data_IF_370592089605
#
_entry.id   IF_370592089605
#
_cell.length_a   1.000
_cell.length_b   1.000
_cell.length_c   1.000
_cell.angle_alpha   90.00
_cell.angle_beta   90.00
_cell.angle_gamma   90.00
#
_symmetry.space_group_name_H-M   'P 1'
#
loop_
_entity.id
_entity.type
_entity.pdbx_description
1 polymer ?
#
# COMPACT_ATOMS: atom_id res chain seq x y z
N UNK A 1 -12.45 -51.10 -9.37
CA UNK A 1 -11.30 -51.07 -10.24
C UNK A 1 -11.39 -49.40 -10.66
N UNK A 2 -11.15 -48.37 -9.60
CA UNK A 2 -11.35 -47.29 -9.65
C UNK A 2 -10.13 -46.49 -9.26
N UNK A 3 -9.99 -45.77 -10.64
CA UNK A 3 -8.53 -45.32 -10.76
C UNK A 3 -8.72 -43.73 -10.52
N UNK A 4 -8.73 -42.75 -9.22
CA UNK A 4 -8.40 -41.43 -9.41
C UNK A 4 -7.58 -40.50 -9.59
N UNK A 5 -7.50 -40.42 -10.85
CA UNK A 5 -6.93 -38.70 -11.62
C UNK A 5 -6.47 -38.20 -10.60
N UNK A 6 -4.82 -38.00 -9.69
CA UNK A 6 -4.39 -36.99 -9.06
C UNK A 6 -4.19 -35.57 -10.35
N UNK A 7 -4.58 -34.52 -10.24
CA UNK A 7 -4.22 -33.25 -11.23
C UNK A 7 -3.41 -32.41 -9.98
N UNK A 8 -2.16 -32.52 -10.28
CA UNK A 8 -1.83 -31.47 -9.75
C UNK A 8 -1.69 -30.22 -10.49
N UNK A 9 -1.93 -29.00 -9.71
CA UNK A 9 -1.88 -27.73 -10.25
C UNK A 9 -0.66 -26.94 -9.82
N UNK A 10 0.53 -27.20 -11.30
CA UNK A 10 1.77 -26.37 -10.49
C UNK A 10 1.11 -25.02 -11.14
N UNK A 11 0.85 -24.29 -10.06
CA UNK A 11 0.94 -22.98 -10.28
C UNK A 11 2.64 -21.95 -9.84
N UNK A 12 2.97 -21.78 -10.57
CA UNK A 12 4.42 -20.75 -11.47
C UNK A 12 3.79 -19.54 -11.79
N UNK A 13 3.40 -18.94 -10.64
CA UNK A 13 3.20 -17.68 -10.67
C UNK A 13 4.62 -16.43 -10.09
N UNK A 14 5.15 -16.33 -11.26
CA UNK A 14 6.17 -15.17 -11.01
C UNK A 14 6.32 -13.96 -11.02
N UNK A 15 5.92 -13.62 -9.63
CA UNK A 15 5.97 -11.88 -9.56
C UNK A 15 6.56 -11.46 -9.12
N UNK A 16 7.51 -10.54 -10.37
CA UNK A 16 8.85 -9.65 -10.20
C UNK A 16 8.41 -8.28 -10.10
N UNK A 17 8.31 -8.18 -8.57
CA UNK A 17 7.71 -6.72 -7.99
C UNK A 17 9.65 -6.21 -7.84
N UNK A 18 10.16 -5.43 -8.58
CA UNK A 18 11.62 -4.74 -8.64
C UNK A 18 11.16 -3.35 -7.85
N UNK A 19 11.43 -3.43 -6.56
CA UNK A 19 11.37 -2.50 -5.78
C UNK A 19 12.71 -1.74 -6.03
N UNK A 20 12.97 -0.71 -6.83
CA UNK A 20 13.89 0.17 -7.24
C UNK A 20 13.87 1.67 -6.07
N UNK A 21 15.10 1.47 -5.31
CA UNK A 21 15.30 2.70 -4.74
C UNK A 21 15.79 3.46 -5.34
N UNK A 22 15.26 4.65 -5.28
CA UNK A 22 16.03 5.66 -5.87
C UNK A 22 17.23 6.27 -5.09
N UNK A 23 18.19 6.37 -5.48
CA UNK A 23 19.57 6.34 -4.79
C UNK A 23 19.64 7.82 -5.34
N UNK A 24 19.39 8.94 -4.40
CA UNK A 24 19.84 10.34 -4.75
C UNK A 24 21.31 10.54 -5.80
N UNK A 25 20.91 11.64 -6.52
CA UNK A 25 21.37 12.63 -7.41
C UNK A 25 22.58 13.02 -7.13
N UNK A 26 24.08 12.14 -7.02
CA UNK A 26 25.03 12.58 -7.27
C UNK A 26 25.68 13.67 -7.86
N UNK A 27 25.56 14.76 -8.17
CA UNK A 27 26.25 15.99 -8.75
C UNK A 27 27.47 15.87 -8.96
N UNK A 28 28.17 15.41 -10.44
CA UNK A 28 29.15 15.61 -10.99
C UNK A 28 29.39 16.71 -11.86
N UNK A 29 30.89 17.29 -11.55
CA UNK A 29 31.24 18.67 -12.26
C UNK A 29 31.61 18.50 -13.70
N UNK A 30 31.62 19.36 -14.27
CA UNK A 30 31.32 20.00 -15.76
C UNK A 30 32.72 19.97 -16.10
N UNK A 31 33.53 19.43 -17.05
CA UNK A 31 34.30 19.71 -18.02
C UNK A 31 34.15 19.53 -19.43
N UNK A 32 34.72 20.70 -19.91
CA UNK A 32 34.24 20.73 -21.61
C UNK A 32 34.96 19.90 -22.64
N UNK A 33 34.45 19.60 -23.42
CA UNK A 33 34.50 19.05 -24.80
C UNK A 33 34.68 19.89 -25.47
N UNK A 34 35.91 19.92 -26.09
CA UNK A 34 35.93 20.23 -27.80
C UNK A 34 36.28 18.92 -28.48
N UNK A 35 35.40 18.60 -29.57
CA UNK A 35 35.98 17.63 -30.30
C UNK A 35 34.64 16.95 -31.62
N UNK A 36 34.93 17.22 -32.43
CA UNK A 36 34.30 17.81 -34.18
C UNK A 36 34.80 16.36 -34.32
N UNK A 37 33.01 15.59 -34.61
CA UNK A 37 33.07 13.84 -34.52
C UNK A 37 31.38 13.83 -35.65
N UNK A 38 31.41 13.40 -37.14
CA UNK A 38 30.51 13.30 -38.28
C UNK A 38 30.63 11.61 -38.00
N UNK A 39 29.45 11.03 -37.46
CA UNK A 39 29.00 9.72 -37.45
C UNK A 39 27.70 9.66 -36.71
N UNK A 40 27.45 8.42 -38.51
CA UNK A 40 26.26 7.98 -38.17
C UNK A 40 24.78 7.62 -36.97
N UNK A 41 23.80 8.24 -37.39
CA UNK A 41 22.23 8.51 -36.90
C UNK A 41 21.78 6.67 -36.83
N UNK A 42 21.93 5.78 -35.72
CA UNK A 42 21.21 4.72 -35.60
C UNK A 42 19.94 5.18 -34.55
N UNK A 43 18.76 5.52 -35.32
CA UNK A 43 17.48 5.39 -34.35
C UNK A 43 17.64 4.74 -33.25
N UNK A 44 18.19 4.48 -31.71
CA UNK A 44 18.11 3.55 -30.95
C UNK A 44 16.48 4.29 -30.12
N UNK A 45 15.71 3.78 -30.46
CA UNK A 45 14.35 3.76 -29.91
C UNK A 45 14.56 3.16 -28.44
N UNK A 46 14.68 4.62 -27.61
CA UNK A 46 15.06 4.58 -26.07
C UNK A 46 13.52 3.35 -25.49
N UNK A 47 14.07 2.71 -24.29
CA UNK A 47 13.09 1.72 -23.76
C UNK A 47 13.05 2.22 -22.61
N UNK A 48 12.78 3.71 -22.65
CA UNK A 48 12.74 4.83 -21.48
C UNK A 48 10.75 5.49 -22.08
N UNK A 49 10.29 5.07 -23.08
CA UNK A 49 9.09 5.54 -23.54
C UNK A 49 7.56 4.50 -23.17
N UNK A 50 8.42 3.38 -23.47
CA UNK A 50 7.00 2.17 -23.27
C UNK A 50 6.75 2.29 -21.50
N UNK A 51 7.50 2.59 -20.93
CA UNK A 51 7.66 2.72 -19.13
C UNK A 51 6.26 3.69 -18.91
N UNK A 52 6.27 4.62 -19.78
CA UNK A 52 5.79 5.52 -19.23
C UNK A 52 4.09 5.91 -19.81
N UNK A 53 3.59 4.99 -20.60
CA UNK A 53 2.63 4.53 -21.18
C UNK A 53 1.23 3.70 -20.98
N UNK A 54 1.97 2.44 -20.18
CA UNK A 54 1.34 1.84 -19.49
C UNK A 54 0.91 2.04 -17.76
N UNK A 55 1.87 3.21 -17.33
CA UNK A 55 1.34 3.67 -15.95
C UNK A 55 0.06 4.64 -15.78
N UNK A 56 -0.24 5.02 -17.04
CA UNK A 56 -1.59 5.48 -16.89
C UNK A 56 -2.66 4.34 -16.95
N UNK A 57 -2.44 3.40 -16.71
CA UNK A 57 -3.49 1.98 -16.64
C UNK A 57 -4.51 2.61 -15.06
N UNK A 58 -5.40 2.55 -15.50
CA UNK A 58 -6.67 3.42 -14.18
C UNK A 58 -6.08 2.37 -13.02
N UNK A 59 -6.07 1.52 -12.32
CA UNK A 59 -5.93 0.62 -11.99
C UNK A 59 -4.88 1.22 -10.89
N UNK A 60 -3.81 1.58 -10.96
CA UNK A 60 -2.75 2.46 -9.62
C UNK A 60 -3.06 3.86 -9.85
N UNK A 61 -3.92 4.32 -10.13
CA UNK A 61 -4.64 5.70 -9.73
C UNK A 61 -5.44 5.31 -9.09
N UNK A 62 -6.50 4.46 -8.75
CA UNK A 62 -7.47 4.40 -8.05
C UNK A 62 -6.67 3.95 -6.51
N UNK A 63 -5.73 3.14 -6.43
CA UNK A 63 -4.88 3.03 -5.51
C UNK A 63 -4.14 4.24 -4.84
N UNK A 64 -3.69 4.73 -5.64
CA UNK A 64 -2.93 5.86 -5.43
C UNK A 64 -3.73 7.37 -4.90
N UNK A 65 -5.66 7.02 -5.40
CA UNK A 65 -6.18 8.19 -4.56
C UNK A 65 -6.93 7.69 -3.37
N UNK A 66 -6.54 6.74 -2.98
CA UNK A 66 -6.55 6.42 -1.05
C UNK A 66 -5.51 7.12 -0.82
N UNK A 67 -5.12 8.41 -0.25
CA UNK A 67 -3.65 9.19 0.01
C UNK A 67 -3.08 9.03 1.17
N UNK A 68 -3.90 8.37 2.17
CA UNK A 68 -3.77 7.46 3.71
C UNK A 68 -4.08 6.23 3.39
N UNK A 69 -2.90 5.36 4.52
CA UNK A 69 -3.31 3.95 4.26
C UNK A 69 -2.39 3.67 5.77
N UNK A 70 -3.56 2.99 7.33
CA UNK A 70 -2.62 3.17 7.86
C UNK A 70 -2.44 1.74 8.42
N UNK A 71 -1.45 1.18 9.47
CA UNK A 71 -1.76 -0.13 10.29
C UNK A 71 -2.53 -0.01 11.15
N UNK A 72 -2.77 -1.97 11.56
CA UNK A 72 -3.45 -2.15 12.74
C UNK A 72 -2.73 -3.30 12.87
N UNK A 73 -2.34 -4.03 14.23
CA UNK A 73 -2.09 -5.51 14.27
C UNK A 73 -2.82 -6.68 14.14
N UNK A 74 -2.55 -7.39 13.30
CA UNK A 74 -3.86 -8.62 13.64
C UNK A 74 -3.48 -9.81 14.19
N UNK A 75 -2.14 -9.90 14.97
CA UNK A 75 -1.59 -10.42 15.68
C UNK A 75 -1.36 -12.03 14.35
N UNK A 76 -1.45 -11.72 12.97
CA UNK A 76 -1.57 -13.08 11.84
C UNK A 76 -2.59 -13.79 12.35
N UNK A 77 -3.57 -13.52 12.64
CA UNK A 77 -5.31 -14.10 12.94
C UNK A 77 -6.35 -13.53 12.21
N UNK A 78 -7.12 -14.07 11.75
CA UNK A 78 -8.45 -13.53 11.19
C UNK A 78 -9.04 -12.90 11.50
N UNK A 79 -9.27 -13.33 13.04
CA UNK A 79 -10.42 -12.86 14.33
C UNK A 79 -10.73 -11.39 14.57
N UNK A 80 -10.93 -10.90 14.10
CA UNK A 80 -11.29 -9.64 14.22
C UNK A 80 -11.38 -8.77 15.70
N UNK A 81 -11.48 -9.50 16.91
CA UNK A 81 -12.24 -8.86 18.06
C UNK A 81 -10.26 -9.28 18.93
N UNK A 82 -9.46 -9.40 18.25
CA UNK A 82 -8.44 -10.02 18.78
C UNK A 82 -7.50 -8.38 18.05
N UNK A 83 -7.74 -8.04 17.06
CA UNK A 83 -7.27 -6.96 15.93
C UNK A 83 -6.90 -5.18 17.34
N UNK A 84 -6.22 -5.16 17.20
CA UNK A 84 -5.26 -4.44 17.74
C UNK A 84 -4.80 -2.84 17.05
N UNK A 85 -5.32 -1.57 17.40
CA UNK A 85 -4.42 -0.19 17.08
C UNK A 85 -3.23 -0.44 17.31
N UNK A 86 -2.31 0.13 16.02
CA UNK A 86 -0.86 -0.05 15.99
C UNK A 86 -0.50 1.42 16.87
N UNK A 87 0.23 1.54 18.06
CA UNK A 87 0.30 2.47 19.08
C UNK A 87 1.05 3.75 17.82
N UNK A 88 1.94 4.04 16.92
CA UNK A 88 3.00 4.68 17.12
C UNK A 88 1.61 5.36 15.51
N UNK A 89 0.78 4.79 15.15
CA UNK A 89 -0.32 5.17 13.67
C UNK A 89 -0.72 6.53 14.08
N UNK A 90 -0.24 7.63 12.98
CA UNK A 90 -0.38 9.06 12.95
C UNK A 90 -1.82 8.96 12.34
N UNK A 91 -2.35 9.43 12.84
CA UNK A 91 -4.00 9.96 12.55
C UNK A 91 -4.19 11.54 12.62
N UNK A 92 -5.14 11.87 11.90
CA UNK A 92 -5.53 13.48 11.80
C UNK A 92 -6.00 13.94 10.46
N UNK A 93 -6.43 15.48 10.32
CA UNK A 93 -6.29 16.23 9.83
C UNK A 93 -5.31 16.90 8.87
N UNK A 94 -5.22 16.61 7.49
CA UNK A 94 -4.55 16.91 6.41
C UNK A 94 -4.55 18.36 6.34
N UNK A 95 -3.39 18.68 5.52
CA UNK A 95 -3.40 20.40 5.30
C UNK A 95 -4.67 20.62 4.55
N UNK A 96 -5.48 19.92 3.81
CA UNK A 96 -6.70 20.12 2.96
C UNK A 96 -7.80 19.92 4.38
N UNK A 97 -7.95 19.41 5.37
CA UNK A 97 -8.93 19.19 6.40
C UNK A 97 -9.41 17.63 6.02
N UNK A 98 -8.49 17.09 5.44
CA UNK A 98 -9.33 15.70 5.46
C UNK A 98 -8.61 15.03 6.29
N UNK A 99 -9.44 14.23 6.88
CA UNK A 99 -9.56 12.90 8.09
C UNK A 99 -8.15 12.14 7.31
N UNK A 100 -6.94 11.58 7.76
CA UNK A 100 -6.42 10.47 7.14
C UNK A 100 -6.08 9.47 8.60
N UNK A 101 -5.25 8.37 8.10
CA UNK A 101 -5.79 7.88 7.25
C UNK A 101 -6.94 7.28 6.68
N UNK A 102 -7.58 7.05 5.62
CA UNK A 102 -8.61 6.66 4.96
C UNK A 102 -9.19 5.38 5.33
N UNK A 103 -8.36 4.26 5.39
CA UNK A 103 -8.62 3.05 5.89
C UNK A 103 -7.23 2.58 6.64
N UNK A 104 -8.05 1.16 6.97
CA UNK A 104 -6.40 0.30 8.01
C UNK A 104 -6.59 -0.72 7.06
N UNK A 105 -5.30 -1.40 7.30
CA UNK A 105 -4.96 -2.60 6.80
C UNK A 105 -3.71 -3.12 7.89
N UNK A 106 -3.84 -4.48 7.92
CA UNK A 106 -2.55 -5.27 8.69
C UNK A 106 -1.28 -4.91 7.93
N UNK A 107 -0.21 -4.36 9.05
CA UNK A 107 0.67 -3.88 9.35
C UNK A 107 2.34 -4.94 9.51
N UNK A 108 2.13 -6.12 10.82
CA UNK A 108 2.90 -6.58 11.25
C UNK A 108 2.49 -7.49 10.50
N UNK A 109 3.56 -8.45 10.83
CA UNK A 109 4.09 -9.94 10.19
C UNK A 109 3.40 -10.43 9.20
N UNK A 110 3.51 -9.89 8.13
CA UNK A 110 3.43 -9.51 6.65
C UNK A 110 4.00 -10.43 6.07
N UNK A 111 3.96 -11.63 5.74
CA UNK A 111 4.56 -12.95 4.72
C UNK A 111 4.79 -12.34 3.54
N UNK A 112 6.55 -12.53 3.06
CA UNK A 112 6.53 -11.55 2.03
C UNK A 112 7.91 -12.99 1.78
N UNK A 113 7.85 -13.68 -0.43
CA UNK A 113 8.06 -14.77 -0.53
C UNK A 113 9.70 -14.43 -0.81
N UNK A 114 10.12 -13.58 -0.80
CA UNK A 114 11.41 -13.45 -0.74
C UNK A 114 11.90 -12.41 -0.05
N UNK A 115 13.17 -12.33 1.04
CA UNK A 115 14.26 -11.34 1.87
C UNK A 115 15.15 -11.82 1.04
N UNK A 116 15.93 -11.05 0.14
CA UNK A 116 17.71 -10.79 -0.07
C UNK A 116 18.90 -11.03 1.36
N UNK A 117 18.36 -10.76 2.43
CA UNK A 117 19.00 -11.07 3.76
C UNK A 117 18.82 -12.43 4.12
N UNK A 118 18.16 -13.31 3.83
CA UNK A 118 17.32 -14.57 4.46
C UNK A 118 17.27 -15.70 2.89
N UNK A 119 18.79 -16.59 3.14
CA UNK A 119 19.04 -17.30 1.88
C UNK A 119 19.01 -18.66 2.11
N UNK A 120 18.19 -18.88 3.46
CA UNK A 120 17.37 -20.33 3.56
C UNK A 120 16.42 -20.85 3.28
N UNK A 121 16.42 -21.54 2.19
CA UNK A 121 15.07 -21.88 1.47
C UNK A 121 14.19 -22.77 1.70
N UNK A 122 13.74 -22.32 3.19
CA UNK A 122 12.84 -22.94 3.96
C UNK A 122 11.98 -22.10 5.18
N UNK A 123 12.85 -20.63 4.99
CA UNK A 123 12.38 -19.84 5.87
C UNK A 123 11.27 -18.86 5.24
N UNK A 124 10.10 -18.78 6.30
CA UNK A 124 8.92 -17.52 5.54
C UNK A 124 9.47 -16.57 5.93
N UNK A 125 10.02 -15.61 5.46
CA UNK A 125 10.32 -14.00 5.95
C UNK A 125 8.99 -12.84 6.21
N UNK A 126 9.38 -12.06 7.17
CA UNK A 126 8.20 -11.34 7.85
C UNK A 126 8.52 -9.51 7.42
N UNK A 127 7.34 -8.98 6.92
CA UNK A 127 7.70 -7.53 6.87
C UNK A 127 6.66 -6.51 7.97
N UNK A 128 7.10 -5.98 8.39
CA UNK A 128 6.84 -4.67 9.30
C UNK A 128 6.36 -3.67 8.67
N UNK A 129 5.23 -2.67 8.19
CA UNK A 129 5.41 -1.24 8.09
C UNK A 129 4.25 -0.82 7.30
N UNK A 130 4.23 0.83 7.25
CA UNK A 130 2.83 1.35 6.36
C UNK A 130 2.78 0.67 5.03
N UNK A 131 3.87 0.60 4.59
CA UNK A 131 4.29 0.15 2.69
C UNK A 131 3.54 -1.13 3.15
N UNK A 132 3.83 -1.97 3.59
CA UNK A 132 3.57 -3.36 3.52
C UNK A 132 1.57 -4.09 3.57
N UNK A 133 1.27 -2.75 4.61
CA UNK A 133 -0.39 -2.24 4.65
C UNK A 133 -0.47 -2.11 3.25
N UNK A 134 -0.21 -1.00 2.70
CA UNK A 134 -0.11 0.09 1.33
C UNK A 134 -0.68 -0.97 0.59
N UNK A 135 0.57 -2.06 0.33
CA UNK A 135 0.98 -3.11 -0.83
C UNK A 135 -0.33 -3.71 -0.94
N UNK A 136 -0.94 -4.64 0.59
CA UNK A 136 -2.24 -5.45 0.69
C UNK A 136 -3.56 -4.56 0.09
N UNK A 137 -3.82 -3.21 0.42
CA UNK A 137 -4.90 -2.40 0.74
C UNK A 137 -4.78 -2.37 -1.48
N UNK A 138 -3.66 -1.78 -1.71
CA UNK A 138 -3.56 -2.34 -3.47
C UNK A 138 -3.72 -3.43 -4.25
N UNK A 139 -3.55 -4.24 -3.36
CA UNK A 139 -4.16 -5.89 -4.19
C UNK A 139 -5.45 -5.95 -3.93
N UNK A 140 -6.36 -5.79 -2.84
CA UNK A 140 -7.97 -5.39 -2.71
C UNK A 140 -8.25 -4.35 -3.60
N UNK A 141 -7.85 -3.57 -4.26
CA UNK A 141 -8.51 -2.43 -5.37
C UNK A 141 -7.93 -2.96 -6.40
N UNK A 142 -6.55 -3.87 -6.77
CA UNK A 142 -6.21 -4.71 -8.25
C UNK A 142 -7.79 -5.65 -8.27
N UNK A 143 -8.10 -6.32 -7.30
CA UNK A 143 -9.06 -7.61 -6.78
C UNK A 143 -10.50 -7.23 -7.05
N UNK A 144 -10.49 -6.25 -6.45
CA UNK A 144 -11.98 -5.44 -6.55
C UNK A 144 -12.13 -5.08 -8.22
N UNK A 145 -11.32 -4.16 -9.07
CA UNK A 145 -11.61 -3.17 -10.19
C UNK A 145 -10.97 -4.76 -11.03
N UNK A 146 -10.73 -5.35 -11.01
CA UNK A 146 -10.40 -6.87 -12.03
C UNK A 146 -11.76 -7.60 -12.07
N UNK A 147 -12.80 -7.25 -10.84
CA UNK A 147 -13.84 -8.65 -10.61
C UNK A 147 -15.02 -7.47 -11.32
N UNK A 148 -14.90 -5.90 -10.85
CA UNK A 148 -16.43 -5.51 -11.44
C UNK A 148 -15.20 -4.33 -12.43
N UNK A 149 -15.43 -4.77 -14.07
CA UNK A 149 -15.62 -4.16 -14.66
C UNK A 149 -16.46 -2.78 -14.68
N UNK A 150 -15.50 -1.48 -15.38
CA UNK A 150 -16.00 -0.42 -15.28
C UNK A 150 -16.04 0.42 -13.36
N UNK A 151 -15.51 -0.52 -12.52
CA UNK A 151 -15.41 -0.03 -11.36
C UNK A 151 -14.49 1.11 -11.25
N UNK A 152 -14.95 2.73 -10.92
CA UNK A 152 -14.04 3.62 -10.53
C UNK A 152 -13.73 3.77 -9.45
N UNK A 153 -12.55 4.79 -9.34
CA UNK A 153 -11.66 4.59 -8.06
C UNK A 153 -12.42 5.31 -6.82
N UNK A 154 -13.77 5.92 -6.86
CA UNK A 154 -14.23 7.06 -6.74
C UNK A 154 -15.29 5.86 -5.82
N UNK A 155 -15.79 4.85 -6.68
CA UNK A 155 -16.88 4.21 -5.60
C UNK A 155 -15.93 3.19 -5.35
N UNK A 156 -15.16 2.81 -5.37
CA UNK A 156 -14.17 2.13 -4.94
C UNK A 156 -13.44 2.32 -3.57
N UNK A 157 -13.62 3.74 -3.32
CA UNK A 157 -13.13 4.70 -2.08
C UNK A 157 -13.97 4.02 -0.83
N UNK A 158 -15.22 4.80 -1.63
CA UNK A 158 -16.18 4.69 -0.83
C UNK A 158 -16.67 3.44 -0.69
N UNK A 159 -16.21 2.12 -1.22
CA UNK A 159 -17.25 1.14 -0.81
C UNK A 159 -15.90 0.74 0.33
N UNK A 160 -14.39 1.09 0.35
CA UNK A 160 -13.79 0.40 1.35
C UNK A 160 -13.99 1.57 2.49
N UNK A 161 -14.43 2.84 2.23
CA UNK A 161 -14.38 3.21 3.50
C UNK A 161 -15.72 3.44 4.47
N UNK A 162 -16.48 3.00 3.61
CA UNK A 162 -18.04 2.82 3.77
C UNK A 162 -17.94 1.68 4.79
N UNK A 163 -18.18 0.50 4.24
CA UNK A 163 -18.15 -1.00 4.43
C UNK A 163 -17.02 -1.40 5.06
N UNK A 164 -15.68 -0.71 5.21
CA UNK A 164 -15.15 -1.63 6.69
C UNK A 164 -15.21 -1.62 7.72
N UNK A 165 -15.01 -2.50 8.80
CA UNK A 165 -14.84 -2.72 9.65
C UNK A 165 -13.66 -1.47 11.09
N UNK A 166 -15.05 -1.07 12.24
CA UNK A 166 -14.38 -0.11 13.13
C UNK A 166 -13.05 -0.86 13.82
N UNK A 167 -12.32 -0.56 14.61
CA UNK A 167 -11.59 -1.09 15.70
C UNK A 167 -12.35 -0.37 17.25
N UNK A 168 -12.84 -0.79 18.28
CA UNK A 168 -13.51 -0.48 19.23
C UNK A 168 -13.01 -0.54 20.17
N UNK A 169 -12.90 1.08 20.16
CA UNK A 169 -12.18 1.36 21.71
C UNK A 169 -10.79 2.55 20.96
N UNK A 170 -10.51 2.89 19.67
CA UNK A 170 -9.82 3.53 19.04
C UNK A 170 -10.30 4.69 18.17
N UNK A 171 -9.57 5.67 18.44
CA UNK A 171 -9.90 7.20 18.46
C UNK A 171 -9.78 7.25 16.80
N UNK A 172 -8.83 6.53 16.31
CA UNK A 172 -8.80 6.81 14.57
C UNK A 172 -10.15 6.26 14.31
N UNK A 173 -10.75 7.02 13.17
CA UNK A 173 -11.95 6.58 12.72
C UNK A 173 -12.00 5.82 11.33
N UNK A 174 -10.36 5.90 10.75
CA UNK A 174 -10.47 4.91 9.63
C UNK A 174 -11.08 3.50 9.86
N UNK A 175 -12.03 3.17 9.27
CA UNK A 175 -11.87 1.48 9.39
C UNK A 175 -11.40 0.77 8.62
N UNK A 176 -10.84 -0.45 9.32
CA UNK A 176 -10.11 -1.87 8.42
C UNK A 176 -11.00 -1.88 7.24
N UNK A 177 -10.11 -2.38 6.33
CA UNK A 177 -10.83 -2.76 5.22
C UNK A 177 -11.18 -4.70 5.39
N UNK A 178 -12.65 -4.41 4.66
CA UNK A 178 -13.46 -5.26 5.01
C UNK A 178 -13.90 -6.07 3.45
N UNK A 179 -13.13 -6.63 2.86
CA UNK A 179 -13.13 -6.99 1.53
C UNK A 179 -14.38 -7.57 0.93
N UNK A 180 -14.63 -8.41 2.13
CA UNK A 180 -16.45 -9.43 1.67
C UNK A 180 -17.50 -8.03 1.39
N UNK A 181 -17.23 -6.88 2.60
CA UNK A 181 -18.67 -6.14 2.98
C UNK A 181 -18.65 -5.57 1.64
N UNK A 182 -16.93 -5.07 0.98
CA UNK A 182 -17.13 -4.23 0.17
C UNK A 182 -17.45 -4.41 -1.32
N UNK A 183 -17.04 -5.65 -1.70
CA UNK A 183 -17.60 -6.32 -2.75
C UNK A 183 -19.12 -6.74 -3.03
N UNK A 184 -19.59 -7.06 -1.58
CA UNK A 184 -20.99 -7.17 -1.26
C UNK A 184 -21.98 -5.81 -1.98
N UNK A 185 -21.34 -4.98 -1.10
CA UNK A 185 -22.52 -3.65 -1.65
C UNK A 185 -21.57 -3.07 -2.89
N UNK A 186 -20.44 -3.47 -3.97
CA UNK A 186 -20.76 -3.15 -4.95
C UNK A 186 -21.67 -4.14 -6.09
N UNK A 187 -21.70 -5.63 -5.68
CA UNK A 187 -22.35 -6.20 -6.17
C UNK A 187 -24.03 -5.91 -6.29
N UNK A 188 -24.67 -5.54 -4.68
CA UNK A 188 -25.96 -5.25 -4.52
C UNK A 188 -26.30 -4.05 -5.04
N UNK A 189 -25.44 -3.11 -5.86
CA UNK A 189 -25.42 -1.40 -6.34
C UNK A 189 -25.75 -0.64 -5.05
N UNK A 190 -25.28 -1.06 -3.71
CA UNK A 190 -25.19 -0.41 -2.74
C UNK A 190 -24.61 1.01 -2.26
N UNK A 191 -23.50 1.27 -3.00
CA UNK A 191 -22.26 2.32 -2.95
C UNK A 191 -23.58 3.67 -3.41
N UNK A 192 -24.58 4.55 -2.95
CA UNK A 192 -24.91 5.82 -3.31
C UNK A 192 -23.13 6.47 -3.24
N UNK A 193 -22.79 6.69 -4.39
CA UNK A 193 -22.37 8.59 -4.36
C UNK A 193 -22.66 9.03 -3.14
N UNK A 194 -22.00 9.13 -2.00
CA UNK A 194 -22.61 9.77 -1.25
C UNK A 194 -22.26 11.34 -1.61
N UNK A 195 -22.68 12.58 -1.74
CA UNK A 195 -22.40 13.78 -2.08
C UNK A 195 -21.67 14.04 -0.89
N UNK A 196 -20.04 14.70 -1.41
CA UNK A 196 -18.94 14.84 -0.31
C UNK A 196 -19.12 15.06 1.00
N UNK A 197 -20.31 15.22 1.37
CA UNK A 197 -21.14 15.82 2.85
C UNK A 197 -21.30 15.02 4.10
N UNK A 198 -20.94 13.70 3.39
CA UNK A 198 -20.93 12.52 4.65
C UNK A 198 -19.45 12.04 4.96
N UNK A 199 -18.58 12.69 4.59
CA UNK A 199 -17.05 12.85 4.75
C UNK A 199 -16.85 14.19 5.72
N UNK A 200 -17.64 14.95 5.35
CA UNK A 200 -17.26 16.45 5.87
C UNK A 200 -18.44 16.81 7.44
N UNK A 201 -19.53 15.82 7.42
CA UNK A 201 -20.37 15.77 8.79
C UNK A 201 -19.59 15.15 10.24
N UNK A 202 -18.79 14.23 9.45
CA UNK A 202 -17.37 14.32 10.37
C UNK A 202 -16.94 15.55 11.02
N UNK A 203 -17.16 16.79 10.66
CA UNK A 203 -17.11 17.78 11.62
C UNK A 203 -18.01 18.08 13.04
N UNK A 204 -17.21 16.83 13.68
CA UNK A 204 -17.53 17.09 15.11
C UNK A 204 -17.43 18.42 15.71
N UNK A 205 -18.67 19.02 15.84
CA UNK A 205 -18.36 20.55 16.57
C UNK A 205 -17.23 21.37 17.25
N UNK A 206 -16.38 22.08 16.85
CA UNK A 206 -15.62 22.47 17.37
C UNK A 206 -15.44 22.31 19.02
N UNK A 207 -14.47 21.16 19.42
CA UNK A 207 -13.71 21.38 20.22
C UNK A 207 -12.28 21.34 20.04
N UNK A 208 -11.72 22.31 20.35
CA UNK A 208 -10.34 22.57 20.46
C UNK A 208 -9.27 21.20 20.96
N UNK A 209 -8.97 20.33 19.95
CA UNK A 209 -8.09 19.48 20.64
C UNK A 209 -6.71 20.29 20.24
N UNK A 210 -6.19 19.96 21.30
CA UNK A 210 -4.94 20.38 21.40
C UNK A 210 -3.35 19.74 20.78
N UNK A 211 -3.49 19.81 19.82
CA UNK A 211 -2.17 19.06 19.34
C UNK A 211 -0.91 18.96 20.29
N UNK A 212 -0.68 17.98 21.18
CA UNK A 212 0.32 17.11 21.81
C UNK A 212 0.78 16.66 20.93
N UNK A 213 1.89 17.97 20.37
CA UNK A 213 3.66 17.23 19.40
C UNK A 213 4.48 16.63 20.44
N UNK A 214 4.48 15.47 20.14
CA UNK A 214 5.16 14.47 21.35
C UNK A 214 6.92 14.65 20.04
N UNK A 215 7.40 15.63 20.26
CA UNK A 215 8.75 15.66 19.85
C UNK A 215 9.50 14.96 20.66
N UNK A 216 9.69 13.63 19.51
CA UNK A 216 10.48 12.42 20.55
C UNK A 216 11.08 11.56 19.59
N UNK A 217 10.61 11.39 18.17
CA UNK A 217 11.14 10.75 17.17
C UNK A 217 13.20 11.15 16.87
N UNK A 218 14.19 10.56 17.86
CA UNK A 218 15.22 10.26 17.48
C UNK A 218 15.26 9.34 16.69
N UNK A 219 15.36 9.55 15.26
CA UNK A 219 16.11 8.57 14.62
C UNK A 219 17.13 7.86 15.11
N UNK A 220 17.19 6.65 15.45
CA UNK A 220 18.25 5.78 16.12
C UNK A 220 18.99 5.46 14.77
N UNK A 221 19.79 5.70 13.80
CA UNK A 221 20.18 4.64 12.91
C UNK A 221 20.83 3.60 14.00
N UNK A 222 20.40 2.72 13.80
CA UNK A 222 20.70 1.33 13.95
C UNK A 222 21.64 0.88 12.78
N UNK A 223 23.27 0.98 13.53
CA UNK A 223 24.39 0.53 12.86
C UNK A 223 24.71 -0.68 13.33
N UNK A 224 24.40 -1.48 12.13
CA UNK A 224 24.81 -2.86 11.74
C UNK A 224 26.09 -3.10 12.49
N UNK A 225 26.72 -3.74 13.39
CA UNK A 225 27.78 -4.36 13.88
C UNK A 225 28.19 -4.76 13.21
N UNK A 226 29.32 -5.25 12.81
CA UNK A 226 30.35 -6.07 12.28
C UNK A 226 31.18 -6.84 13.01
N UNK A 227 30.48 -8.27 13.31
CA UNK A 227 30.76 -9.28 13.68
C UNK A 227 31.99 -9.86 13.11
N UNK A 228 33.51 -8.98 13.83
CA UNK A 228 34.76 -10.06 12.96
C UNK A 228 35.03 -11.41 14.53
N UNK A 229 34.88 -12.18 14.03
CA UNK A 229 35.43 -13.44 14.46
C UNK A 229 36.62 -13.78 15.20
N UNK A 230 36.51 -14.24 16.28
CA UNK A 230 38.58 -14.87 16.55
C UNK A 230 37.87 -16.54 16.85
#
# INVERSE_FOLDING_TARGET
MEQAEKMEYSNHIKYGMACTRSSGISKKPKQKQHGSGTGSSRKKWGSRDLCKREYENSEYVAASRLSGRGGYNDRGLAERHIHEPFPDEPYGRNAEGHYRPDVLAPRVYLTVPFCASNKKADVVSYYEGTSGAATLVTGVAAYLMSTFQGLDATTLRTALTTYGDRIHGYDNLAPRVNVAKAKNAIELGQITNPPQEALRSLRIGHTPIALHSHNGFRCQRTSIGRFDGV
#
